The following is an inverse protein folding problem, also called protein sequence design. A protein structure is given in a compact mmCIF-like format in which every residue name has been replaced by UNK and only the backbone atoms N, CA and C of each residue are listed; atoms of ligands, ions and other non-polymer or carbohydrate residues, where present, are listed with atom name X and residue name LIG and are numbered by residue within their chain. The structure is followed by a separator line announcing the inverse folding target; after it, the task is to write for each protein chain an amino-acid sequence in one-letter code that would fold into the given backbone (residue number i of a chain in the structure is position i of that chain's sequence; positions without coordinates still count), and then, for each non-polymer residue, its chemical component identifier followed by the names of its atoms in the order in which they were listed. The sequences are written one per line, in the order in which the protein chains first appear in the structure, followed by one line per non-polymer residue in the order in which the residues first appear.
data_IF_799851861786
#
_entry.id   IF_799851861786
#
_cell.length_a   1.000
_cell.length_b   1.000
_cell.length_c   1.000
_cell.angle_alpha   90.00
_cell.angle_beta   90.00
_cell.angle_gamma   90.00
#
_symmetry.space_group_name_H-M   'P 1'
#
loop_
_entity.id
_entity.type
_entity.pdbx_description
1 polymer ?
#
# COMPACT_ATOMS: atom_id res chain seq x y z
N UNK A 1 4.34 15.65 -12.09
CA UNK A 1 5.09 15.30 -13.21
C UNK A 1 3.23 15.97 -14.25
N UNK A 2 3.20 16.98 -15.11
CA UNK A 2 2.00 17.42 -16.09
C UNK A 2 2.52 17.42 -17.28
N UNK A 3 1.25 16.92 -17.71
CA UNK A 3 1.19 16.74 -19.64
C UNK A 3 -0.74 16.76 -19.76
N UNK A 4 -0.18 18.35 -20.22
CA UNK A 4 -1.29 19.19 -21.02
C UNK A 4 -2.57 19.14 -19.89
N UNK A 5 -2.02 19.81 -18.35
CA UNK A 5 -3.02 20.19 -18.09
C UNK A 5 -3.72 18.85 -16.85
N UNK A 6 -3.17 17.73 -17.49
CA UNK A 6 -3.54 16.38 -16.41
C UNK A 6 -2.32 16.15 -15.58
N UNK A 7 -2.25 15.33 -13.87
CA UNK A 7 -1.55 15.02 -13.89
C UNK A 7 -1.17 13.21 -13.75
N UNK A 8 0.21 12.99 -13.79
CA UNK A 8 0.64 11.94 -13.60
C UNK A 8 0.29 11.26 -12.48
N UNK A 9 0.12 9.89 -11.92
CA UNK A 9 -0.18 9.62 -11.36
C UNK A 9 1.07 8.88 -10.40
N UNK A 10 0.65 9.42 -9.28
CA UNK A 10 2.25 9.41 -8.15
C UNK A 10 2.09 7.88 -7.47
N UNK A 11 0.51 7.39 -7.21
CA UNK A 11 0.88 6.11 -6.46
C UNK A 11 -0.48 5.47 -7.43
N UNK A 12 -0.90 4.04 -7.52
CA UNK A 12 -1.64 3.32 -7.92
C UNK A 12 -3.04 3.47 -7.05
N UNK A 13 -3.17 4.09 -5.47
CA UNK A 13 -4.33 4.69 -5.18
C UNK A 13 -5.39 5.04 -6.02
N UNK A 14 -4.70 6.08 -6.78
CA UNK A 14 -5.51 6.40 -7.85
C UNK A 14 -6.87 5.67 -8.57
N UNK A 15 -6.63 4.02 -8.82
CA UNK A 15 -7.52 3.45 -9.62
C UNK A 15 -8.39 3.17 -8.47
N UNK A 16 -7.74 3.15 -7.14
CA UNK A 16 -8.95 1.71 -6.21
C UNK A 16 -10.06 2.49 -5.86
N UNK A 17 -10.23 3.75 -6.07
CA UNK A 17 -12.05 4.21 -5.91
C UNK A 17 -12.49 4.11 -7.25
N UNK A 18 -12.22 4.12 -8.03
CA UNK A 18 -13.14 3.52 -9.46
C UNK A 18 -13.75 1.81 -9.37
N UNK A 19 -12.51 1.10 -8.81
CA UNK A 19 -12.81 -0.38 -8.45
C UNK A 19 -13.46 -0.58 -7.53
N UNK A 20 -13.69 0.12 -6.34
CA UNK A 20 -14.54 0.46 -5.04
C UNK A 20 -15.84 0.50 -5.52
N UNK A 21 -16.18 1.36 -6.54
CA UNK A 21 -17.44 1.66 -7.14
C UNK A 21 -18.26 0.74 -8.07
N UNK A 22 -17.09 -0.35 -8.45
CA UNK A 22 -17.65 -1.16 -9.01
C UNK A 22 -18.43 -2.41 -8.35
N UNK A 23 -18.48 -2.59 -6.82
CA UNK A 23 -18.59 -3.53 -6.32
C UNK A 23 -16.98 -4.63 -5.81
N UNK A 24 -15.95 -3.99 -6.71
CA UNK A 24 -15.22 -5.03 -6.18
C UNK A 24 -14.30 -4.88 -4.80
N UNK A 25 -14.26 -6.01 -4.24
CA UNK A 25 -13.99 -6.06 -2.20
C UNK A 25 -12.34 -6.32 -2.40
N UNK A 26 -11.78 -7.22 -2.88
CA UNK A 26 -10.66 -7.50 -3.35
C UNK A 26 -9.92 -7.35 -4.15
N UNK A 27 -8.61 -6.45 -4.02
CA UNK A 27 -8.29 -6.46 -5.56
C UNK A 27 -6.58 -6.18 -5.73
N UNK A 28 -5.80 -6.32 -6.85
CA UNK A 28 -4.39 -5.95 -6.30
C UNK A 28 -4.37 -4.51 -7.53
N UNK A 29 -3.69 -3.32 -7.76
CA UNK A 29 -3.33 -2.56 -8.59
C UNK A 29 -2.02 -2.84 -9.01
N UNK A 30 -1.58 -2.94 -10.22
CA UNK A 30 -0.32 -2.70 -10.80
C UNK A 30 0.19 -1.45 -11.64
N UNK A 31 1.25 -0.76 -11.69
CA UNK A 31 1.30 0.21 -12.84
C UNK A 31 2.44 1.53 -12.51
N UNK A 32 2.45 1.55 -13.55
CA UNK A 32 3.42 3.00 -13.47
C UNK A 32 3.43 3.83 -12.77
N UNK A 33 4.00 4.38 -11.66
CA UNK A 33 3.92 5.96 -10.54
C UNK A 33 5.19 6.58 -11.41
N UNK A 34 4.70 7.86 -10.90
CA UNK A 34 5.68 8.81 -11.52
C UNK A 34 5.88 10.36 -10.32
N UNK A 35 7.04 9.85 -9.78
CA UNK A 35 7.64 10.96 -8.23
C UNK A 35 8.15 11.91 -9.12
N UNK A 36 8.43 13.33 -8.78
CA UNK A 36 9.77 14.00 -8.77
C UNK A 36 10.91 14.27 -8.05
N UNK A 37 11.38 13.12 -8.28
CA UNK A 37 12.51 12.50 -7.64
C UNK A 37 13.90 12.88 -8.12
N UNK A 38 15.06 13.45 -7.61
CA UNK A 38 16.22 13.57 -7.98
C UNK A 38 16.56 12.04 -8.72
N UNK A 39 17.33 12.40 -10.28
CA UNK A 39 17.69 10.67 -10.91
C UNK A 39 19.16 10.49 -9.69
N UNK A 40 19.38 9.70 -9.30
CA UNK A 40 20.27 9.21 -8.33
C UNK A 40 20.59 7.82 -8.41
N UNK A 41 21.30 6.97 -7.43
CA UNK A 41 21.40 5.47 -7.47
C UNK A 41 19.92 4.86 -6.53
N UNK A 42 19.66 5.31 -5.61
CA UNK A 42 18.11 5.05 -5.19
C UNK A 42 17.24 5.37 -5.63
N UNK A 43 17.49 6.41 -6.25
CA UNK A 43 15.85 7.57 -6.78
C UNK A 43 15.47 6.95 -8.51
N UNK A 44 14.16 6.67 -8.91
CA UNK A 44 14.19 7.19 -10.26
C UNK A 44 12.88 7.47 -10.51
N UNK A 45 12.81 8.45 -11.17
CA UNK A 45 11.40 9.26 -11.38
C UNK A 45 10.03 8.55 -11.68
N UNK A 46 10.31 7.18 -11.96
CA UNK A 46 9.54 6.41 -12.89
C UNK A 46 9.82 4.74 -12.10
N UNK A 47 8.75 4.50 -11.44
CA UNK A 47 8.59 3.36 -10.72
C UNK A 47 7.17 1.98 -10.88
N UNK A 48 7.56 1.48 -10.55
CA UNK A 48 6.37 0.04 -10.63
C UNK A 48 5.91 -0.47 -8.89
N UNK A 49 4.60 0.57 -9.08
CA UNK A 49 3.84 0.07 -7.52
C UNK A 49 2.72 -1.05 -8.02
N UNK A 50 2.59 -1.77 -6.69
CA UNK A 50 1.61 -2.59 -6.67
C UNK A 50 0.75 -2.33 -5.64
N UNK A 51 -0.62 -2.21 -5.13
CA UNK A 51 -1.35 -2.01 -3.89
C UNK A 51 -2.42 -3.15 -3.76
N UNK A 52 -2.56 -3.92 -2.46
CA UNK A 52 -3.84 -4.41 -2.32
C UNK A 52 -5.33 -3.76 -2.03
N UNK A 53 -6.08 -3.94 -2.59
CA UNK A 53 -7.37 -3.55 -1.17
C UNK A 53 -8.09 -4.85 -0.75
N UNK A 54 -8.19 -5.07 0.04
CA UNK A 54 -9.20 -5.66 0.80
C UNK A 54 -10.31 -4.87 1.49
N UNK A 55 -11.80 -4.67 1.31
CA UNK A 55 -13.24 -4.45 2.27
C UNK A 55 -13.70 -5.44 3.26
N UNK A 56 -13.55 -5.17 4.57
CA UNK A 56 -13.80 -5.98 5.09
C UNK A 56 -15.72 -5.30 5.66
N UNK A 57 -16.43 -6.85 6.65
CA UNK A 57 -17.55 -6.78 6.65
C UNK A 57 -17.65 -5.77 7.76
N UNK A 58 -18.38 -5.23 7.95
CA UNK A 58 -18.86 -4.15 9.33
C UNK A 58 -18.67 -5.09 10.84
N UNK A 59 -18.32 -4.28 11.81
CA UNK A 59 -17.45 -5.10 13.01
C UNK A 59 -16.23 -6.10 12.93
N UNK A 60 -15.05 -6.32 11.45
CA UNK A 60 -14.76 -6.90 11.51
C UNK A 60 -13.13 -5.99 12.34
N UNK A 61 -12.23 -6.54 12.54
CA UNK A 61 -11.01 -6.15 13.70
C UNK A 61 -10.38 -6.65 12.06
N UNK A 62 -9.74 -5.07 11.15
CA UNK A 62 -9.59 -5.14 10.34
C UNK A 62 -7.90 -4.96 10.36
N UNK A 63 -7.32 -4.19 11.86
CA UNK A 63 -5.95 -4.26 12.26
C UNK A 63 -5.73 -5.68 12.38
N UNK A 64 -6.50 -6.83 13.29
CA UNK A 64 -6.06 -8.09 13.36
C UNK A 64 -6.04 -8.88 11.33
N UNK A 65 -6.79 -8.41 10.65
CA UNK A 65 -6.52 -8.83 9.42
C UNK A 65 -5.73 -8.30 8.78
N UNK A 66 -5.31 -7.15 8.82
CA UNK A 66 -4.16 -6.79 8.23
C UNK A 66 -2.75 -7.08 8.85
N UNK A 67 -2.31 -7.70 10.32
CA UNK A 67 -1.29 -7.53 11.03
C UNK A 67 -0.97 -9.51 9.88
N UNK A 68 -1.92 -10.45 10.06
CA UNK A 68 -1.80 -11.63 9.53
C UNK A 68 -1.56 -11.42 7.97
N UNK A 69 -2.44 -10.67 7.35
CA UNK A 69 -2.01 -10.48 5.86
C UNK A 69 -0.71 -10.09 5.77
N UNK A 70 -0.30 -8.87 6.43
CA UNK A 70 0.93 -8.86 6.14
C UNK A 70 2.22 -10.18 6.64
N UNK A 71 2.04 -10.78 7.60
CA UNK A 71 2.50 -11.86 8.43
C UNK A 71 2.81 -12.77 7.35
N UNK A 72 1.70 -13.41 6.47
CA UNK A 72 1.61 -13.92 5.39
C UNK A 72 2.12 -14.10 4.15
N UNK A 73 2.07 -12.57 3.75
CA UNK A 73 2.74 -12.02 2.41
C UNK A 73 4.43 -11.78 2.51
N UNK A 74 4.73 -11.49 3.76
CA UNK A 74 6.33 -11.31 4.42
C UNK A 74 6.95 -12.77 3.96
N UNK A 75 6.05 -14.06 4.73
CA UNK A 75 6.51 -15.19 4.61
C UNK A 75 6.89 -15.47 3.34
N UNK A 76 5.95 -15.30 1.98
CA UNK A 76 5.93 -15.66 1.22
C UNK A 76 6.72 -14.71 -0.09
N UNK A 77 7.06 -13.78 0.26
CA UNK A 77 7.95 -12.57 -0.36
C UNK A 77 9.66 -13.03 -0.02
N UNK A 78 9.96 -12.91 1.17
CA UNK A 78 11.20 -13.13 2.36
C UNK A 78 11.40 -14.33 3.08
N UNK A 79 11.20 -15.54 2.34
CA UNK A 79 11.06 -16.87 2.85
C UNK A 79 12.55 -16.93 3.90
N UNK A 80 12.59 -17.44 4.86
CA UNK A 80 13.43 -17.73 5.74
C UNK A 80 14.65 -16.05 6.50
N UNK A 81 13.88 -14.95 6.18
CA UNK A 81 14.43 -13.73 6.65
C UNK A 81 14.04 -13.13 7.44
N UNK A 82 14.77 -12.42 8.51
CA UNK A 82 14.35 -12.35 9.77
C UNK A 82 13.65 -10.60 9.37
N UNK A 83 11.99 -10.82 9.86
CA UNK A 83 11.29 -9.58 9.73
C UNK A 83 10.97 -8.72 10.89
N UNK A 84 10.14 -7.66 10.82
CA UNK A 84 9.76 -6.56 11.97
C UNK A 84 8.33 -5.96 11.40
N UNK A 85 7.59 -5.80 12.13
CA UNK A 85 6.69 -4.77 11.79
C UNK A 85 6.68 -2.99 12.79
N UNK A 86 6.96 -2.13 12.20
CA UNK A 86 6.64 -1.06 13.24
C UNK A 86 5.46 -0.21 12.72
N UNK A 87 5.03 0.73 13.70
CA UNK A 87 4.23 1.52 13.66
C UNK A 87 4.57 2.48 12.93
N UNK A 88 3.52 3.29 12.21
CA UNK A 88 4.33 4.42 11.76
C UNK A 88 3.11 5.34 10.71
N UNK A 89 3.12 5.96 9.97
CA UNK A 89 2.38 7.18 9.70
C UNK A 89 1.98 7.88 8.13
N UNK A 90 0.96 7.32 7.37
CA UNK A 90 1.18 7.67 6.40
C UNK A 90 -0.77 8.58 6.02
N UNK A 91 -1.22 9.50 5.82
CA UNK A 91 -1.36 10.59 6.76
C UNK A 91 -2.13 10.20 7.50
N UNK A 92 -2.43 8.57 8.26
CA UNK A 92 -3.00 8.32 9.09
C UNK A 92 -1.74 7.06 9.58
N UNK A 93 -2.97 6.25 11.08
CA UNK A 93 -1.91 5.28 11.22
C UNK A 93 -1.61 3.82 10.09
N UNK A 94 -0.25 3.88 10.45
CA UNK A 94 0.34 2.80 8.96
C UNK A 94 1.41 1.77 9.65
N UNK A 95 1.24 0.70 9.17
CA UNK A 95 2.18 -0.34 9.88
C UNK A 95 3.33 -0.31 8.77
N UNK A 96 4.52 -0.05 8.93
CA UNK A 96 5.85 -0.33 7.64
C UNK A 96 6.50 -1.48 8.29
N UNK A 97 6.58 -2.49 7.23
CA UNK A 97 7.60 -4.10 7.14
C UNK A 97 8.98 -3.60 7.04
N UNK A 98 9.73 -4.59 7.23
CA UNK A 98 11.38 -4.48 7.31
C UNK A 98 11.72 -5.77 7.04
N UNK A 99 12.42 -6.24 6.54
CA UNK A 99 13.40 -6.96 6.71
C UNK A 99 15.25 -6.76 6.65
N UNK A 100 15.53 -8.12 7.53
CA UNK A 100 17.18 -7.90 7.98
C UNK A 100 17.85 -8.44 6.93
N UNK A 101 18.55 -7.53 6.01
CA UNK A 101 19.85 -7.92 5.03
C UNK A 101 20.88 -6.92 5.54
N UNK A 102 21.98 -8.03 4.99
CA UNK A 102 23.51 -7.46 5.83
C UNK A 102 23.90 -6.93 7.15
N UNK A 103 22.97 -7.44 7.98
CA UNK A 103 22.93 -6.51 9.24
C UNK A 103 21.88 -5.40 9.49
N UNK A 104 21.44 -4.47 8.25
CA UNK A 104 20.64 -3.84 8.09
C UNK A 104 19.03 -3.81 7.50
N UNK A 105 18.37 -2.99 8.77
CA UNK A 105 17.31 -3.10 8.44
C UNK A 105 16.22 -2.27 7.20
N UNK A 106 15.78 -3.01 6.41
CA UNK A 106 15.43 -2.14 4.92
C UNK A 106 13.83 -2.44 5.05
N UNK A 107 13.00 -1.49 4.54
CA UNK A 107 11.89 -1.08 4.07
C UNK A 107 11.28 -1.99 2.97
N UNK A 108 9.91 -2.35 3.10
CA UNK A 108 9.74 -3.33 1.88
C UNK A 108 8.63 -2.91 1.79
N UNK A 109 7.71 -2.75 2.76
CA UNK A 109 6.24 -2.65 2.78
C UNK A 109 5.56 -1.42 3.71
N UNK A 110 4.93 -0.96 3.23
CA UNK A 110 3.98 -0.04 4.07
C UNK A 110 2.27 -0.48 3.86
N UNK A 111 1.87 -0.41 4.80
CA UNK A 111 0.27 -0.34 5.26
C UNK A 111 -0.40 0.29 5.72
N UNK A 112 -1.71 0.21 5.68
CA UNK A 112 -3.07 1.25 6.84
C UNK A 112 -4.36 0.53 6.76
N UNK A 113 -4.70 0.45 7.75
CA UNK A 113 -6.34 0.74 8.13
C UNK A 113 -6.85 2.01 8.21
N UNK A 114 -7.69 2.01 7.26
CA UNK A 114 -8.25 3.82 7.66
C UNK A 114 -9.28 3.58 6.41
N UNK A 115 -10.41 5.37 7.34
CA UNK A 115 -11.61 4.92 6.43
C UNK A 115 -11.48 6.45 5.33
N UNK A 116 -10.45 6.86 5.27
CA UNK A 116 -10.50 8.01 4.17
C UNK A 116 -10.57 8.15 2.77
N UNK A 117 -10.32 6.93 2.17
CA UNK A 117 -10.57 6.68 0.89
C UNK A 117 -12.23 6.24 1.15
N UNK A 118 -13.24 5.84 1.77
CA UNK A 118 -14.41 5.44 1.76
C UNK A 118 -15.31 6.21 1.83
N UNK A 119 -14.72 7.23 2.52
CA UNK A 119 -15.71 8.63 2.84
C UNK A 119 -16.23 9.07 1.95
N UNK A 120 -14.90 9.44 0.50
CA UNK A 120 -14.91 9.84 -0.96
C UNK A 120 -15.77 9.10 -1.75
N UNK A 121 -16.05 7.90 -1.36
CA UNK A 121 -16.75 6.64 -2.01
C UNK A 121 -17.91 6.45 -1.69
N UNK A 122 -18.75 7.59 -0.48
CA UNK A 122 -19.84 6.40 0.20
C UNK A 122 -20.13 5.26 0.37
N UNK A 123 -18.90 4.84 0.63
CA UNK A 123 -19.03 3.61 1.34
C UNK A 123 -18.52 3.50 2.92
N UNK A 124 -19.56 2.41 3.33
CA UNK A 124 -19.67 2.36 4.65
C UNK A 124 -18.94 0.76 4.93
N UNK A 125 -17.84 1.11 4.83
CA UNK A 125 -17.39 -0.87 5.46
C UNK A 125 -15.84 0.03 5.74
N UNK A 126 -15.35 -1.18 6.42
CA UNK A 126 -13.73 -0.99 6.54
C UNK A 126 -12.78 -1.52 5.39
N UNK A 127 -12.06 -0.35 5.46
CA UNK A 127 -10.75 -1.14 4.22
C UNK A 127 -9.42 -1.36 4.97
N UNK A 128 -9.01 -2.25 4.02
CA UNK A 128 -7.92 -2.58 4.38
C UNK A 128 -6.76 -1.73 2.91
N UNK A 129 -6.12 -1.11 3.14
CA UNK A 129 -5.06 -1.15 2.15
C UNK A 129 -3.68 -1.43 2.02
N UNK A 130 -2.76 -2.24 1.52
CA UNK A 130 -1.43 -2.85 1.23
C UNK A 130 -0.72 -1.81 0.33
N UNK A 131 0.24 -1.38 0.42
CA UNK A 131 1.05 -0.99 -0.35
C UNK A 131 2.58 -1.17 -0.44
N UNK A 132 2.69 -1.54 -1.18
CA UNK A 132 4.02 -2.24 -1.93
C UNK A 132 4.87 -1.37 -2.80
N UNK A 133 6.04 -0.24 -1.79
CA UNK A 133 6.70 0.17 -3.24
C UNK A 133 8.23 -0.61 -3.49
N UNK A 134 8.58 -0.73 -4.37
CA UNK A 134 9.42 -1.42 -5.10
C UNK A 134 10.41 -0.18 -5.79
#
# INVERSE_FOLDING_TARGET
MWIKGHLLHTHTSGHQNNLMKQDHTKFLVTGNVYRKDTIDVPHYPIFQQMAGVKLLPEGADALADLQKTLEILMLYLFLDTEDRSIDDYFPQPSIQAEIKQNDDWIEVLGATVGPAILKNCKITRNLLGIWIEY
#
